data_IF_587816270819
#
_entry.id   IF_587816270819
#
_cell.length_a   1.000
_cell.length_b   1.000
_cell.length_c   1.000
_cell.angle_alpha   90.00
_cell.angle_beta   90.00
_cell.angle_gamma   90.00
#
_symmetry.space_group_name_H-M   'P 1'
#
loop_
_entity.id
_entity.type
_entity.pdbx_description
1 polymer ?
#
# COMPACT_ATOMS: atom_id res chain seq x y z
N UNK A 1 -5.10 -17.34 -10.48
CA UNK A 1 -3.59 -16.72 -10.97
C UNK A 1 -2.24 -16.87 -9.77
N UNK A 2 -1.44 -18.15 -10.09
CA UNK A 2 -0.23 -19.16 -9.70
C UNK A 2 1.11 -18.16 -10.20
N UNK A 3 1.29 -17.60 -8.46
CA UNK A 3 2.72 -17.25 -9.24
C UNK A 3 3.93 -18.02 -9.19
N UNK A 4 4.19 -18.11 -10.57
CA UNK A 4 5.03 -19.49 -11.17
C UNK A 4 6.32 -19.58 -10.02
N UNK A 5 6.68 -21.09 -9.13
CA UNK A 5 7.26 -21.26 -9.03
C UNK A 5 8.71 -21.65 -9.76
N UNK A 6 9.30 -20.51 -9.99
CA UNK A 6 10.65 -21.04 -10.88
C UNK A 6 11.17 -22.28 -10.91
N UNK A 7 11.32 -23.18 -11.00
CA UNK A 7 12.39 -24.55 -10.69
C UNK A 7 12.59 -24.31 -12.23
N UNK A 8 14.22 -23.92 -11.51
CA UNK A 8 15.07 -24.03 -13.18
C UNK A 8 15.25 -23.61 -14.39
N UNK A 9 15.90 -22.42 -14.27
CA UNK A 9 17.03 -21.59 -15.23
C UNK A 9 17.73 -20.24 -14.92
N UNK A 10 17.35 -19.89 -13.97
CA UNK A 10 18.48 -18.33 -13.53
C UNK A 10 18.07 -18.08 -11.42
N UNK A 11 18.68 -19.27 -10.99
CA UNK A 11 18.78 -19.35 -9.52
C UNK A 11 19.47 -17.80 -9.05
N UNK A 12 18.56 -17.02 -8.77
CA UNK A 12 19.32 -15.22 -8.74
C UNK A 12 18.63 -15.17 -6.81
N UNK A 13 19.51 -14.90 -6.19
CA UNK A 13 18.63 -13.96 -4.66
C UNK A 13 19.05 -12.63 -5.07
N UNK A 14 18.21 -11.51 -4.79
CA UNK A 14 18.28 -10.25 -4.92
C UNK A 14 19.63 -9.67 -4.27
N UNK A 15 20.09 -10.24 -2.82
CA UNK A 15 21.51 -9.87 -2.04
C UNK A 15 22.57 -10.37 -2.76
N UNK A 16 22.74 -11.15 -3.72
CA UNK A 16 23.63 -11.60 -4.49
C UNK A 16 24.73 -10.42 -5.20
N UNK A 17 25.94 -10.22 -4.84
CA UNK A 17 27.05 -9.60 -4.98
C UNK A 17 27.11 -8.99 -6.96
N UNK A 18 26.77 -10.26 -7.83
CA UNK A 18 26.59 -9.95 -9.03
C UNK A 18 24.94 -10.72 -9.26
N UNK A 19 24.41 -9.65 -10.27
CA UNK A 19 22.79 -10.19 -10.69
C UNK A 19 23.22 -10.45 -12.28
N UNK A 20 22.55 -11.67 -12.58
CA UNK A 20 22.68 -11.85 -14.20
C UNK A 20 21.83 -11.43 -15.35
N UNK A 21 22.45 -11.26 -16.37
CA UNK A 21 21.46 -10.52 -17.31
C UNK A 21 20.40 -11.27 -17.69
N UNK A 22 19.29 -10.94 -17.64
CA UNK A 22 17.83 -11.77 -17.98
C UNK A 22 17.42 -10.77 -19.01
N UNK A 23 16.52 -11.55 -20.31
CA UNK A 23 16.02 -11.36 -21.32
C UNK A 23 14.74 -11.51 -21.52
N UNK A 24 14.20 -12.36 -20.32
CA UNK A 24 12.17 -12.46 -19.85
C UNK A 24 12.16 -11.94 -18.96
N UNK A 25 11.20 -10.88 -19.33
CA UNK A 25 10.86 -10.16 -18.20
C UNK A 25 9.46 -10.55 -17.69
N UNK A 26 8.63 -9.94 -16.45
CA UNK A 26 7.52 -10.67 -15.93
C UNK A 26 6.80 -9.37 -16.12
N UNK A 27 5.31 -9.00 -16.16
CA UNK A 27 4.41 -8.35 -16.03
C UNK A 27 4.22 -7.65 -15.37
N UNK A 28 4.08 -6.54 -15.00
CA UNK A 28 4.08 -6.03 -13.47
C UNK A 28 2.91 -6.80 -12.59
N UNK A 29 3.33 -6.78 -11.73
CA UNK A 29 2.53 -7.29 -10.45
C UNK A 29 2.49 -6.10 -9.39
N UNK A 30 1.00 -5.67 -9.63
CA UNK A 30 0.83 -4.72 -8.57
C UNK A 30 0.37 -5.64 -7.04
N UNK A 31 -0.57 -6.85 -6.84
CA UNK A 31 -0.58 -7.70 -5.62
C UNK A 31 0.51 -8.62 -5.57
N UNK A 32 1.84 -8.36 -5.41
CA UNK A 32 2.66 -9.64 -5.44
C UNK A 32 2.65 -9.96 -4.02
N UNK A 33 2.27 -11.20 -4.14
CA UNK A 33 2.46 -12.05 -3.27
C UNK A 33 3.26 -13.43 -2.73
N UNK A 34 3.63 -14.48 -1.53
CA UNK A 34 4.11 -14.98 -1.46
C UNK A 34 5.50 -15.49 -1.82
N UNK A 35 6.62 -16.01 -1.58
CA UNK A 35 7.29 -16.22 -1.74
C UNK A 35 8.24 -15.64 -3.03
N UNK A 36 7.51 -14.66 -4.13
CA UNK A 36 8.18 -14.67 -5.74
C UNK A 36 9.54 -13.51 -5.89
N UNK A 37 9.55 -14.08 -6.96
CA UNK A 37 10.74 -13.06 -7.51
C UNK A 37 10.65 -13.21 -8.72
N UNK A 38 10.60 -11.12 -9.17
CA UNK A 38 9.92 -11.24 -10.62
C UNK A 38 10.91 -10.46 -11.17
N UNK A 39 11.28 -10.14 -12.72
CA UNK A 39 12.40 -9.37 -12.82
C UNK A 39 11.08 -8.41 -14.19
N UNK A 40 11.02 -6.72 -13.81
CA UNK A 40 10.85 -6.33 -14.33
C UNK A 40 11.70 -5.45 -15.61
N UNK A 41 10.85 -5.12 -16.70
CA UNK A 41 12.04 -4.13 -18.13
C UNK A 41 12.61 -3.01 -17.33
N UNK A 42 13.54 -2.37 -17.39
CA UNK A 42 14.15 -1.11 -16.89
C UNK A 42 13.30 0.02 -17.40
N UNK A 43 12.36 0.04 -18.58
CA UNK A 43 11.71 1.02 -18.96
C UNK A 43 9.85 0.72 -17.77
N UNK A 44 9.78 -0.01 -17.51
CA UNK A 44 8.73 0.12 -16.55
C UNK A 44 8.48 0.97 -15.62
N UNK A 45 7.68 1.99 -15.92
CA UNK A 45 7.37 2.95 -14.79
C UNK A 45 6.76 2.64 -13.60
N UNK A 46 5.60 1.52 -13.04
CA UNK A 46 5.33 1.07 -12.21
C UNK A 46 6.89 0.66 -11.33
N UNK A 47 7.24 -0.49 -12.09
CA UNK A 47 8.27 -0.92 -11.67
C UNK A 47 9.39 0.25 -10.86
N UNK A 48 10.41 1.13 -11.75
CA UNK A 48 10.66 2.06 -11.33
C UNK A 48 10.12 3.27 -10.32
N UNK A 49 8.84 3.38 -10.20
CA UNK A 49 8.20 3.78 -8.56
C UNK A 49 8.01 2.84 -7.72
N UNK A 50 8.68 1.57 -7.89
CA UNK A 50 8.46 0.67 -6.88
C UNK A 50 6.92 0.56 -6.19
N UNK A 51 6.33 0.71 -7.49
CA UNK A 51 4.61 0.46 -7.26
C UNK A 51 4.31 -0.69 -6.57
N UNK A 52 3.32 -0.95 -5.19
CA UNK A 52 2.43 -2.08 -4.86
C UNK A 52 0.96 -1.45 -4.27
N UNK A 53 0.09 -2.73 -4.79
CA UNK A 53 -1.43 -2.35 -4.61
C UNK A 53 -1.10 -2.83 -2.63
N UNK A 54 -0.25 -3.05 -2.05
CA UNK A 54 -0.24 -3.51 -0.53
C UNK A 54 0.56 -1.93 -0.29
N UNK A 55 -0.11 -1.70 0.82
CA UNK A 55 0.65 -0.53 1.99
C UNK A 55 1.85 -1.02 2.00
N UNK A 56 3.09 -0.90 1.62
CA UNK A 56 4.11 -0.85 1.77
C UNK A 56 5.10 0.47 2.37
N UNK A 57 5.51 0.52 3.29
CA UNK A 57 7.08 1.65 4.01
C UNK A 57 7.98 0.91 3.66
N UNK A 58 8.54 2.01 3.66
CA UNK A 58 10.40 1.78 3.62
C UNK A 58 11.16 1.57 5.13
N UNK A 59 11.93 0.58 4.85
CA UNK A 59 12.27 0.09 5.54
C UNK A 59 14.03 0.44 5.47
N UNK A 60 14.62 0.69 6.66
CA UNK A 60 16.38 0.61 5.82
C UNK A 60 16.67 -0.74 6.41
N UNK A 61 17.94 -1.17 5.67
CA UNK A 61 18.27 -2.49 5.29
C UNK A 61 20.05 -2.00 5.03
N UNK A 62 20.69 -0.91 5.43
CA UNK A 62 21.54 -0.16 4.80
C UNK A 62 22.70 -1.09 3.95
N UNK A 63 21.57 -1.46 2.99
CA UNK A 63 22.66 -1.29 1.68
C UNK A 63 21.37 -0.68 0.16
N UNK A 64 22.37 0.62 -0.06
CA UNK A 64 22.14 1.71 -1.08
C UNK A 64 21.08 1.15 -2.16
N UNK A 65 21.86 -0.37 -2.82
CA UNK A 65 21.60 -0.77 -3.92
C UNK A 65 20.20 -2.00 -4.17
N UNK A 66 19.29 -1.66 -2.76
CA UNK A 66 18.85 -2.55 -2.84
C UNK A 66 17.39 -1.74 -1.69
N UNK A 67 16.25 -1.64 -2.18
CA UNK A 67 15.06 -0.39 -1.49
C UNK A 67 14.39 -1.79 -0.89
N UNK A 68 14.38 -2.02 0.52
CA UNK A 68 13.56 -2.52 1.19
C UNK A 68 12.31 -1.87 1.74
N UNK A 69 10.86 -2.39 1.51
CA UNK A 69 10.05 -2.16 2.20
C UNK A 69 9.02 -2.93 2.62
N UNK A 70 8.48 -2.60 3.91
CA UNK A 70 7.59 -4.03 4.58
C UNK A 70 6.57 -3.48 5.10
N UNK A 71 4.96 -4.40 4.67
CA UNK A 71 4.22 -4.09 4.56
C UNK A 71 3.35 -3.60 6.11
N UNK A 72 2.68 -2.65 5.99
CA UNK A 72 1.97 -2.03 6.82
C UNK A 72 0.52 -2.88 7.93
N UNK A 73 -0.11 -3.71 7.00
CA UNK A 73 -1.40 -4.03 7.22
C UNK A 73 -2.15 -3.37 6.16
N UNK A 74 -3.65 -3.35 7.05
CA UNK A 74 -4.92 -2.84 6.46
C UNK A 74 -5.15 -2.02 7.61
N UNK A 75 -6.61 -0.95 7.43
CA UNK A 75 -7.29 -0.30 8.05
C UNK A 75 -8.71 -1.33 7.91
N UNK A 76 -8.84 -1.58 9.32
CA UNK A 76 -10.25 -2.33 9.28
C UNK A 76 -11.30 -1.76 10.32
N UNK A 77 -12.71 -2.42 9.93
CA UNK A 77 -13.34 -1.88 11.17
C UNK A 77 -13.43 -2.86 12.67
N UNK A 78 -13.37 -1.77 13.78
CA UNK A 78 -13.30 -3.25 14.97
C UNK A 78 -14.76 -3.88 14.93
N UNK A 79 -15.66 -3.68 14.67
CA UNK A 79 -16.86 -4.56 14.49
C UNK A 79 -16.72 -4.88 13.14
N UNK A 80 -16.05 -5.17 12.42
CA UNK A 80 -15.85 -6.15 10.67
C UNK A 80 -17.37 -5.64 10.36
N UNK A 81 -17.70 -4.65 10.19
CA UNK A 81 -19.00 -4.62 9.53
C UNK A 81 -19.01 -4.70 8.19
N UNK A 82 -20.44 -5.20 7.23
CA UNK A 82 -20.35 -5.08 6.15
C UNK A 82 -21.25 -3.49 5.17
N UNK A 83 -20.60 -3.27 4.27
CA UNK A 83 -21.19 -2.65 3.79
C UNK A 83 -22.78 -2.44 2.68
N UNK A 84 -23.88 -1.62 2.77
CA UNK A 84 -24.46 -2.49 2.05
C UNK A 84 -24.57 -2.86 0.91
N UNK A 85 -23.54 -3.07 -0.28
CA UNK A 85 -23.14 -3.51 -1.44
C UNK A 85 -22.41 -4.68 -0.62
N UNK A 86 -22.15 -5.44 0.28
CA UNK A 86 -21.80 -6.73 0.45
C UNK A 86 -20.31 -6.75 1.07
N UNK A 87 -19.53 -5.60 0.71
CA UNK A 87 -18.25 -5.22 0.75
C UNK A 87 -17.34 -5.36 1.99
N UNK A 88 -16.77 -5.59 2.80
CA UNK A 88 -15.95 -4.74 4.09
C UNK A 88 -15.33 -3.85 3.89
N UNK A 89 -14.67 -2.60 5.53
CA UNK A 89 -14.05 -1.54 5.11
C UNK A 89 -12.60 -2.55 5.60
N UNK A 90 -11.84 -2.58 3.73
CA UNK A 90 -10.64 -2.44 4.36
C UNK A 90 -9.70 -1.43 3.69
N UNK A 91 -9.46 -0.24 4.17
CA UNK A 91 -8.65 0.93 3.69
C UNK A 91 -7.39 0.90 4.02
N UNK A 92 -6.85 2.28 3.03
CA UNK A 92 -5.19 1.87 2.82
C UNK A 92 -4.72 2.46 4.12
N UNK A 93 -3.99 1.41 5.08
CA UNK A 93 -2.95 2.68 6.08
C UNK A 93 -2.26 3.54 5.75
N UNK A 94 -2.15 4.98 5.74
CA UNK A 94 -1.27 6.08 5.43
C UNK A 94 0.19 5.63 6.03
N UNK A 95 0.97 5.70 5.10
CA UNK A 95 2.36 5.63 4.72
C UNK A 95 3.22 6.06 6.48
N UNK A 96 2.74 7.55 6.71
CA UNK A 96 3.38 8.50 7.52
C UNK A 96 2.89 7.92 8.88
N UNK A 97 3.49 7.40 10.00
CA UNK A 97 3.48 6.94 11.11
C UNK A 97 2.87 8.10 11.66
N UNK A 98 3.03 9.59 12.03
CA UNK A 98 2.06 10.25 12.72
C UNK A 98 0.77 10.36 11.79
N UNK A 99 0.29 9.99 10.38
CA UNK A 99 -0.43 9.76 10.13
C UNK A 99 -1.74 9.06 9.96
N UNK A 100 -1.15 7.89 10.22
CA UNK A 100 -1.41 6.47 10.59
C UNK A 100 -2.37 6.77 12.13
N UNK A 101 -1.22 6.86 12.54
CA UNK A 101 -1.84 6.90 14.50
C UNK A 101 -2.68 8.00 14.14
N UNK A 102 -2.96 8.90 13.69
CA UNK A 102 -4.08 9.70 13.29
C UNK A 102 -5.47 8.90 12.72
N UNK A 103 -5.29 8.22 12.03
CA UNK A 103 -6.57 7.55 11.08
C UNK A 103 -6.91 6.24 12.06
N UNK A 104 -5.79 5.80 13.28
CA UNK A 104 -6.64 4.81 14.09
C UNK A 104 -7.84 5.37 14.92
N UNK A 105 -8.60 4.60 15.45
CA UNK A 105 -9.67 5.57 16.64
C UNK A 105 -10.63 6.38 15.48
N UNK A 106 -10.19 6.69 14.56
CA UNK A 106 -11.47 7.25 13.64
C UNK A 106 -12.73 6.74 13.65
N UNK A 107 -14.18 7.18 13.77
CA UNK A 107 -15.29 6.20 13.18
C UNK A 107 -15.24 5.67 12.31
N UNK A 108 -15.80 4.98 12.05
CA UNK A 108 -15.78 3.90 11.12
C UNK A 108 -16.52 4.61 9.27
N UNK A 109 -16.32 4.42 8.36
CA UNK A 109 -17.04 5.25 7.35
C UNK A 109 -18.49 4.98 7.15
N UNK A 110 -18.49 3.48 7.32
CA UNK A 110 -20.06 3.09 7.49
C UNK A 110 -20.66 3.90 8.18
N UNK A 111 -21.67 4.77 8.10
CA UNK A 111 -22.47 5.90 8.51
C UNK A 111 -23.55 4.84 9.49
N UNK A 112 -23.86 3.26 9.67
CA UNK A 112 -24.56 2.36 10.59
C UNK A 112 -23.93 1.88 11.37
N UNK A 113 -22.48 2.03 11.20
CA UNK A 113 -21.75 1.35 12.23
C UNK A 113 -21.09 2.34 13.08
N UNK A 114 -21.11 1.79 14.57
CA UNK A 114 -20.76 2.79 15.72
C UNK A 114 -19.29 2.16 15.86
N UNK A 115 -18.93 1.46 14.93
CA UNK A 115 -16.85 0.82 15.47
C UNK A 115 -16.11 1.38 14.36
N UNK A 116 -15.08 1.54 15.19
CA UNK A 116 -13.36 2.65 14.72
C UNK A 116 -12.80 1.84 13.96
N UNK A 117 -11.86 2.71 13.35
CA UNK A 117 -11.15 2.04 12.39
C UNK A 117 -9.56 1.88 13.24
N UNK A 118 -9.11 -0.01 13.23
CA UNK A 118 -8.28 0.01 13.75
C UNK A 118 -7.36 -0.63 12.82
N UNK A 119 -6.00 -1.00 13.28
CA UNK A 119 -5.01 -1.54 12.03
C UNK A 119 -5.12 -2.77 12.43
N UNK A 120 -5.22 -3.90 11.24
CA UNK A 120 -4.93 -5.40 10.91
C UNK A 120 -3.29 -5.40 10.53
N UNK A 121 -1.92 -5.47 11.18
CA UNK A 121 -0.92 -5.77 10.78
C UNK A 121 -0.46 -6.64 10.24
N UNK A 122 0.34 -6.34 9.17
CA UNK A 122 0.82 -7.59 8.54
C UNK A 122 1.55 -8.17 9.41
N UNK A 123 1.77 -9.99 9.42
CA UNK A 123 2.47 -10.84 10.16
C UNK A 123 3.20 -11.95 9.08
N UNK A 124 2.29 -11.81 7.78
CA UNK A 124 2.64 -13.40 6.85
C UNK A 124 4.32 -13.75 6.59
N UNK A 125 5.31 -13.06 7.39
CA UNK A 125 6.04 -14.40 7.47
C UNK A 125 7.04 -14.18 8.68
N UNK A 126 6.79 -15.09 9.10
CA UNK A 126 6.93 -15.78 10.30
C UNK A 126 6.98 -14.68 11.59
N UNK A 127 5.21 -14.18 11.73
CA UNK A 127 5.08 -13.30 12.44
C UNK A 127 5.35 -12.12 12.72
N UNK A 128 6.31 -11.59 11.40
CA UNK A 128 6.89 -10.37 10.53
C UNK A 128 6.18 -10.37 9.67
N UNK A 129 6.09 -8.47 9.22
CA UNK A 129 5.77 -8.37 8.17
C UNK A 129 6.10 -8.39 6.58
N UNK A 130 5.48 -8.87 5.84
CA UNK A 130 6.06 -9.21 4.24
C UNK A 130 6.87 -7.95 3.83
N UNK A 131 7.95 -8.28 3.07
CA UNK A 131 8.91 -7.71 2.83
C UNK A 131 8.91 -8.02 1.23
N UNK A 132 8.93 -6.51 0.50
CA UNK A 132 9.65 -6.10 -0.83
C UNK A 132 11.07 -5.50 -1.19
N UNK A 133 12.01 -6.05 -1.45
CA UNK A 133 13.16 -5.47 -1.75
C UNK A 133 12.89 -5.51 -3.68
N UNK A 134 13.58 -4.42 -4.10
CA UNK A 134 13.90 -3.96 -5.22
C UNK A 134 15.17 -3.66 -5.79
N UNK A 135 15.84 -4.18 -6.68
CA UNK A 135 17.61 -3.65 -7.23
C UNK A 135 17.00 -3.27 -8.78
N UNK A 136 17.80 -2.08 -8.75
CA UNK A 136 17.95 -1.53 -10.41
C UNK A 136 19.30 -2.09 -11.04
N UNK A 137 19.28 -2.35 -11.90
CA UNK A 137 20.18 -2.45 -12.36
C UNK A 137 20.26 -1.71 -14.27
N UNK A 138 21.25 -1.93 -14.75
CA UNK A 138 21.33 -0.99 -16.47
C UNK A 138 20.33 -1.68 -17.13
N UNK A 139 20.16 -3.21 -17.32
CA UNK A 139 18.78 -3.59 -17.98
C UNK A 139 17.69 -4.11 -17.10
N UNK A 140 17.19 -4.06 -16.13
CA UNK A 140 16.22 -4.64 -15.65
C UNK A 140 16.09 -4.15 -14.21
N UNK A 141 14.77 -4.10 -13.61
CA UNK A 141 14.76 -4.13 -12.27
C UNK A 141 13.91 -4.92 -11.45
N UNK A 142 14.92 -5.77 -10.47
CA UNK A 142 14.77 -6.82 -9.39
C UNK A 142 13.52 -7.18 -8.60
N UNK A 143 12.89 -7.64 -8.63
CA UNK A 143 11.87 -7.83 -6.96
C UNK A 143 11.60 -9.19 -6.39
N UNK A 144 12.00 -8.61 -5.43
CA UNK A 144 11.74 -10.38 -4.80
C UNK A 144 10.99 -10.39 -3.01
N UNK A 145 9.55 -10.62 -3.55
CA UNK A 145 9.16 -10.64 -2.04
C UNK A 145 9.26 -12.01 -0.82
N UNK A 146 9.15 -11.20 0.09
CA UNK A 146 9.59 -12.47 1.47
C UNK A 146 7.75 -12.58 2.71
N UNK A 147 6.94 -13.69 2.27
CA UNK A 147 6.40 -13.93 3.10
C UNK A 147 5.04 -13.74 2.10
N UNK A 148 3.75 -14.25 2.89
CA UNK A 148 2.60 -14.35 2.40
C UNK A 148 1.45 -13.57 2.93
N UNK A 149 0.75 -12.29 2.39
CA UNK A 149 0.17 -11.35 3.31
C UNK A 149 -1.48 -12.42 3.62
N UNK A 150 -1.68 -11.80 5.61
CA UNK A 150 -2.49 -12.55 6.16
C UNK A 150 -3.35 -11.41 6.76
N UNK A 151 -3.82 -10.68 5.65
CA UNK A 151 -4.58 -9.41 5.66
C UNK A 151 -5.42 -9.33 4.66
N UNK A 152 -6.71 -8.76 4.79
CA UNK A 152 -7.32 -8.50 3.12
C UNK A 152 -6.80 -7.16 2.30
N UNK A 153 -6.41 -7.16 1.53
CA UNK A 153 -5.91 -6.34 0.55
C UNK A 153 -6.37 -4.86 0.68
N UNK A 154 -5.97 -4.07 1.31
CA UNK A 154 -6.34 -2.40 1.21
C UNK A 154 -7.14 -1.90 -0.49
N UNK A 155 -7.71 -1.42 -0.03
CA UNK A 155 -7.42 -0.04 -1.47
C UNK A 155 -6.57 -0.21 -2.51
N UNK A 156 -6.88 0.14 -3.26
CA UNK A 156 -5.62 1.01 -4.33
C UNK A 156 -5.45 2.06 -4.28
N UNK A 157 -4.09 2.61 -3.66
CA UNK A 157 -3.92 4.16 -3.65
C UNK A 157 -4.31 5.20 -4.47
N UNK A 158 -4.55 4.96 -5.56
CA UNK A 158 -5.63 5.77 -6.24
C UNK A 158 -6.99 6.34 -6.26
N UNK A 159 -7.49 5.23 -5.62
CA UNK A 159 -8.68 5.28 -4.22
C UNK A 159 -8.73 6.06 -2.76
N UNK A 160 -7.69 5.79 -2.13
CA UNK A 160 -7.49 6.28 -1.42
C UNK A 160 -7.01 7.51 -1.50
N UNK A 161 -6.44 8.03 -2.97
CA UNK A 161 -6.25 9.93 -2.72
C UNK A 161 -7.44 10.13 -3.43
N UNK A 162 -8.09 9.71 -4.03
CA UNK A 162 -9.71 10.52 -4.28
C UNK A 162 -10.69 10.47 -3.03
N UNK A 163 -10.23 9.67 -2.45
CA UNK A 163 -11.08 9.96 -0.91
C UNK A 163 -10.86 11.30 -0.10
N UNK A 164 -9.29 11.29 0.06
CA UNK A 164 -8.56 12.42 0.82
C UNK A 164 -9.26 13.50 0.17
N UNK A 165 -9.05 13.69 -1.04
CA UNK A 165 -9.57 14.95 -1.81
C UNK A 165 -10.90 15.73 -2.10
N UNK A 166 -11.81 14.51 -1.80
CA UNK A 166 -13.47 14.41 -1.54
C UNK A 166 -13.93 14.61 0.09
N UNK A 167 -12.28 14.14 1.13
CA UNK A 167 -13.05 14.50 2.17
C UNK A 167 -12.42 16.03 2.61
N UNK A 168 -11.24 16.65 2.27
CA UNK A 168 -11.03 18.20 1.81
C UNK A 168 -11.97 19.11 1.90
N UNK A 169 -13.06 18.47 0.76
CA UNK A 169 -13.92 19.53 0.18
C UNK A 169 -14.92 20.13 1.33
N UNK A 170 -15.23 18.94 2.25
CA UNK A 170 -16.36 19.29 3.65
C UNK A 170 -15.31 20.47 4.43
N UNK A 171 -14.15 20.59 4.35
CA UNK A 171 -13.50 21.68 4.98
C UNK A 171 -13.51 22.62 4.67
N UNK A 172 -13.68 23.25 2.71
CA UNK A 172 -14.17 23.75 1.69
C UNK A 172 -15.24 24.36 2.12
N UNK A 173 -16.29 23.51 2.46
CA UNK A 173 -17.86 24.09 3.00
C UNK A 173 -17.80 24.75 3.97
N UNK A 174 -17.47 24.36 5.46
CA UNK A 174 -17.40 24.32 6.28
C UNK A 174 -16.93 25.77 6.87
N UNK A 175 -16.06 26.66 5.62
CA UNK A 175 -14.78 28.12 5.31
C UNK A 175 -16.30 28.68 5.20
N UNK A 176 -16.64 28.47 3.65
CA UNK A 176 -17.80 29.01 3.07
C UNK A 176 -19.16 29.31 3.57
N UNK A 177 -19.69 28.44 4.64
CA UNK A 177 -20.41 28.80 5.45
C UNK A 177 -20.30 29.80 6.48
N UNK A 178 -18.63 29.62 7.01
CA UNK A 178 -18.33 30.61 7.79
C UNK A 178 -18.29 32.03 7.56
N UNK A 179 -17.77 32.21 6.33
CA UNK A 179 -17.98 33.14 5.45
C UNK A 179 -19.14 33.79 4.81
N UNK A 180 -19.99 33.26 4.35
CA UNK A 180 -21.81 33.60 4.33
C UNK A 180 -22.64 34.06 5.20
N UNK A 181 -22.07 33.51 6.97
CA UNK A 181 -22.64 34.13 7.64
C UNK A 181 -21.94 35.39 8.69
N UNK A 182 -20.88 35.54 7.93
CA UNK A 182 -20.18 36.74 8.18
C UNK A 182 -20.19 37.84 7.66
N UNK A 183 -20.59 37.35 6.00
CA UNK A 183 -21.13 38.64 5.41
C UNK A 183 -22.74 39.06 5.78
N UNK A 184 -23.66 37.77 6.14
CA UNK A 184 -24.83 38.80 6.27
C UNK A 184 -24.92 38.96 8.00
N UNK A 185 -23.74 39.26 8.21
CA UNK A 185 -24.71 40.18 9.60
C UNK A 185 -23.22 41.43 9.43
N UNK A 186 -22.55 41.74 8.58
CA UNK A 186 -22.22 42.85 7.92
C UNK A 186 -22.70 44.17 7.33
N UNK A 187 -24.32 44.10 6.96
CA UNK A 187 -25.05 45.05 6.48
C UNK A 187 -26.07 45.57 7.62
N UNK A 188 -25.74 46.16 8.95
CA UNK A 188 -26.75 46.88 9.26
C UNK A 188 -26.25 48.21 10.11
#
# INVERSE_FOLDING_TARGET
MTCRAYSNSNDWDINDSSIPRIEEFDHFSEWADGHCRLVYRADSEEAKRHSSGWAMRNTNNHNVHILKKSCLGVLICSLRCTLSNGEKVHLRPAICDKARKKQQGKPCPNRQCTGRLEIQPCRGHCGYPVTHFWRHTEHAIFFQAKGVHDHPRPEAKSTSEARRTLGSGRRVRGLAVLLAKEAALGNK
#
